data_IF_278352800481
#
_entry.id   IF_278352800481
#
_cell.length_a   1.000
_cell.length_b   1.000
_cell.length_c   1.000
_cell.angle_alpha   90.00
_cell.angle_beta   90.00
_cell.angle_gamma   90.00
#
_symmetry.space_group_name_H-M   'P 1'
#
loop_
_entity.id
_entity.type
_entity.pdbx_description
1 polymer ?
#
# COMPACT_ATOMS: atom_id res chain seq x y z
N UNK A 1 -6.34 -23.04 34.14
CA UNK A 1 -7.34 -22.19 34.19
C UNK A 1 -7.80 -22.02 32.55
N UNK A 2 -9.14 -22.75 32.84
CA UNK A 2 -9.76 -22.78 30.96
C UNK A 2 -10.14 -21.01 30.95
N UNK A 3 -9.15 -20.89 29.32
CA UNK A 3 -9.22 -19.76 28.28
C UNK A 3 -11.01 -19.46 28.30
N UNK A 4 -11.60 -18.63 27.96
CA UNK A 4 -13.03 -18.74 27.43
C UNK A 4 -12.63 -18.59 25.96
N UNK A 5 -13.32 -19.86 25.19
CA UNK A 5 -13.41 -19.99 23.47
C UNK A 5 -14.65 -19.11 23.39
N UNK A 6 -14.42 -17.84 22.68
CA UNK A 6 -15.69 -16.89 22.33
C UNK A 6 -16.20 -17.37 20.85
N UNK A 7 -17.12 -17.92 21.07
CA UNK A 7 -17.75 -19.09 19.52
C UNK A 7 -18.21 -17.56 19.33
N UNK A 8 -17.84 -17.37 18.27
CA UNK A 8 -18.48 -16.09 16.94
C UNK A 8 -19.76 -16.64 16.47
N UNK A 9 -20.38 -17.16 16.85
CA UNK A 9 -21.70 -17.39 16.38
C UNK A 9 -22.49 -16.05 14.81
N UNK A 10 -21.51 -16.35 13.86
CA UNK A 10 -22.33 -15.35 12.66
C UNK A 10 -23.57 -16.11 12.25
N UNK A 11 -24.68 -15.48 13.35
CA UNK A 11 -26.06 -15.73 12.45
C UNK A 11 -25.77 -14.74 11.32
N UNK A 12 -25.67 -15.46 10.31
CA UNK A 12 -26.22 -14.84 8.95
C UNK A 12 -28.07 -14.94 8.94
N UNK A 13 -28.25 -13.98 8.96
CA UNK A 13 -30.29 -13.66 9.18
C UNK A 13 -30.08 -13.73 7.40
N UNK A 14 -30.51 -14.94 6.68
CA UNK A 14 -31.34 -14.64 5.62
C UNK A 14 -32.41 -14.01 5.84
N UNK A 15 -32.95 -13.22 5.81
CA UNK A 15 -34.49 -12.30 5.95
C UNK A 15 -34.88 -11.98 4.53
N UNK A 16 -35.13 -13.68 4.05
CA UNK A 16 -35.68 -12.99 2.70
C UNK A 16 -37.28 -12.60 2.95
N UNK A 17 -37.19 -11.66 2.79
CA UNK A 17 -38.42 -10.38 2.76
C UNK A 17 -38.65 -10.32 1.82
N UNK A 18 -39.64 -11.55 1.47
CA UNK A 18 -40.35 -11.20 0.31
C UNK A 18 -41.21 -10.43 -0.10
N UNK A 19 -40.41 -8.92 -0.57
CA UNK A 19 -41.00 -7.61 -0.73
C UNK A 19 -40.91 -7.53 -2.39
N UNK A 20 -41.76 -7.62 -2.86
CA UNK A 20 -42.70 -7.40 -4.11
C UNK A 20 -41.64 -5.95 -4.88
N UNK A 21 -40.89 -6.71 -6.26
CA UNK A 21 -40.22 -5.81 -7.08
C UNK A 21 -39.02 -4.65 -6.79
N UNK A 22 -37.94 -5.37 -5.47
CA UNK A 22 -36.85 -4.38 -6.10
C UNK A 22 -35.66 -6.04 -6.46
N UNK A 23 -34.53 -5.00 -7.31
CA UNK A 23 -33.40 -5.47 -7.32
C UNK A 23 -32.83 -5.69 -6.32
N UNK A 24 -31.93 -6.99 -6.73
CA UNK A 24 -31.14 -7.69 -5.63
C UNK A 24 -29.14 -7.68 -6.10
N UNK A 25 -28.87 -6.88 -4.57
CA UNK A 25 -27.04 -6.69 -5.03
C UNK A 25 -26.56 -7.47 -4.16
N UNK A 26 -25.58 -8.30 -4.83
CA UNK A 26 -24.87 -9.15 -4.34
C UNK A 26 -23.10 -8.70 -4.09
N UNK A 27 -22.23 -8.66 -3.67
CA UNK A 27 -20.79 -8.52 -3.60
C UNK A 27 -20.34 -10.01 -3.61
N UNK A 28 -19.54 -9.84 -4.92
CA UNK A 28 -18.61 -10.89 -5.42
C UNK A 28 -17.40 -10.74 -5.24
N UNK A 29 -16.79 -9.81 -4.16
CA UNK A 29 -15.45 -9.63 -3.77
C UNK A 29 -14.98 -8.20 -3.70
N UNK A 30 -13.97 -8.08 -3.37
CA UNK A 30 -13.42 -7.27 -2.74
C UNK A 30 -11.47 -7.01 -3.11
N UNK A 31 -11.23 -6.09 -3.34
CA UNK A 31 -9.64 -5.96 -3.34
C UNK A 31 -9.53 -4.60 -2.66
N UNK A 32 -8.37 -4.86 -1.62
CA UNK A 32 -8.34 -3.74 -0.65
C UNK A 32 -6.41 -3.90 -0.51
N UNK A 33 -5.73 -4.78 -1.30
CA UNK A 33 -4.29 -4.54 -1.43
C UNK A 33 -3.75 -3.64 -1.49
N UNK A 34 -4.00 -2.66 -2.56
CA UNK A 34 -3.36 -1.11 -2.92
C UNK A 34 -3.93 -0.44 -1.77
N UNK A 35 -5.06 -0.16 -0.95
CA UNK A 35 -5.70 0.59 -0.13
C UNK A 35 -4.10 1.17 0.83
N UNK A 36 -3.27 0.88 1.27
CA UNK A 36 -1.82 1.63 2.04
C UNK A 36 -1.23 2.59 0.94
N UNK A 37 -1.73 2.42 -0.42
CA UNK A 37 -0.81 3.00 -1.43
C UNK A 37 -1.78 3.98 -2.02
N UNK A 38 -2.93 3.72 -2.33
CA UNK A 38 -3.84 4.46 -2.89
C UNK A 38 -4.71 4.89 -1.89
N UNK A 39 -5.25 4.53 -1.18
CA UNK A 39 -5.99 4.76 -0.27
C UNK A 39 -7.36 4.66 -0.63
N UNK A 40 -7.49 3.53 -1.61
CA UNK A 40 -8.59 3.28 -2.56
C UNK A 40 -9.02 1.73 -1.96
N UNK A 41 -10.05 0.86 -2.03
CA UNK A 41 -10.97 -0.13 -1.67
C UNK A 41 -11.12 -0.58 -3.38
N UNK A 42 -11.22 -1.52 -3.82
CA UNK A 42 -11.99 -1.76 -5.28
C UNK A 42 -13.62 -2.69 -4.95
N UNK A 43 -14.83 -2.52 -5.11
CA UNK A 43 -15.60 -3.22 -4.62
C UNK A 43 -15.98 -4.37 -5.63
N UNK A 44 -16.63 -5.50 -5.93
CA UNK A 44 -17.14 -5.85 -7.25
C UNK A 44 -18.57 -6.56 -6.95
N UNK A 45 -19.35 -6.24 -7.45
CA UNK A 45 -20.52 -6.24 -7.55
C UNK A 45 -21.44 -7.02 -8.89
N UNK A 46 -22.53 -7.35 -8.10
CA UNK A 46 -23.41 -7.73 -9.38
C UNK A 46 -25.15 -7.94 -9.07
N UNK A 47 -25.90 -7.24 -9.91
CA UNK A 47 -27.46 -6.51 -9.72
C UNK A 47 -27.88 -7.70 -10.43
N UNK A 48 -28.60 -8.11 -9.91
CA UNK A 48 -30.02 -9.29 -10.39
C UNK A 48 -31.61 -8.69 -10.79
N UNK A 49 -32.25 -8.92 -11.51
CA UNK A 49 -33.45 -8.43 -10.87
C UNK A 49 -34.18 -9.51 -10.19
N UNK A 50 -35.82 -9.34 -9.92
CA UNK A 50 -36.65 -10.11 -9.47
C UNK A 50 -36.70 -11.83 -10.07
N UNK A 51 -36.34 -11.25 -11.01
CA UNK A 51 -36.03 -13.02 -11.90
C UNK A 51 -35.09 -13.21 -12.55
N UNK A 52 -33.94 -12.69 -11.57
CA UNK A 52 -32.60 -13.25 -11.48
C UNK A 52 -31.50 -13.06 -12.63
N UNK A 53 -32.19 -12.35 -13.65
CA UNK A 53 -31.41 -11.80 -14.23
C UNK A 53 -30.28 -10.67 -14.29
N UNK A 54 -28.95 -10.36 -14.81
CA UNK A 54 -28.09 -9.55 -14.43
C UNK A 54 -29.14 -8.51 -15.08
N UNK A 55 -28.78 -7.16 -14.29
CA UNK A 55 -28.91 -5.50 -14.39
C UNK A 55 -27.74 -5.28 -14.80
N UNK A 56 -28.02 -4.74 -16.33
CA UNK A 56 -26.69 -3.82 -16.68
C UNK A 56 -26.88 -2.24 -17.04
N UNK A 57 -25.91 -1.62 -17.05
CA UNK A 57 -25.84 -0.32 -17.36
C UNK A 57 -26.64 0.94 -15.81
N UNK A 58 -26.21 0.17 -15.13
CA UNK A 58 -26.32 1.29 -13.76
C UNK A 58 -25.15 1.66 -13.93
N UNK A 59 -25.29 3.21 -13.15
CA UNK A 59 -24.46 4.28 -12.87
C UNK A 59 -23.81 4.61 -11.60
N UNK A 60 -22.81 5.39 -11.52
CA UNK A 60 -22.08 5.12 -9.87
C UNK A 60 -23.17 5.81 -9.02
N UNK A 61 -24.23 6.26 -9.34
CA UNK A 61 -25.09 7.41 -8.63
C UNK A 61 -26.16 6.26 -7.89
N UNK A 62 -26.35 5.23 -8.90
CA UNK A 62 -27.10 4.40 -8.15
C UNK A 62 -26.77 3.10 -6.96
N UNK A 63 -25.72 3.42 -6.92
CA UNK A 63 -25.03 2.57 -5.62
C UNK A 63 -24.60 3.62 -4.58
N UNK A 64 -24.72 3.22 -3.15
CA UNK A 64 -24.70 3.79 -2.02
C UNK A 64 -23.74 2.72 -1.46
N UNK A 65 -22.14 3.45 -1.10
CA UNK A 65 -21.36 2.69 -0.17
C UNK A 65 -21.11 3.23 1.34
N UNK A 66 -21.63 1.81 2.21
CA UNK A 66 -21.29 2.85 3.60
C UNK A 66 -19.99 1.66 4.09
N UNK A 67 -19.09 2.21 4.87
CA UNK A 67 -17.96 1.32 5.92
C UNK A 67 -18.38 1.62 7.46
N UNK A 68 -17.91 0.57 7.59
CA UNK A 68 -17.96 0.34 9.40
C UNK A 68 -16.59 -0.36 10.07
N UNK A 69 -16.08 -0.07 11.19
CA UNK A 69 -15.73 -1.47 11.87
C UNK A 69 -16.03 -2.75 12.01
N UNK A 70 -15.76 -3.54 11.57
CA UNK A 70 -16.00 -5.52 11.71
C UNK A 70 -16.85 -5.16 13.13
N UNK A 71 -17.65 -5.60 13.48
CA UNK A 71 -18.47 -6.33 14.74
C UNK A 71 -19.40 -5.21 15.28
N UNK A 72 -19.42 -4.46 14.74
CA UNK A 72 -20.63 -3.05 15.17
C UNK A 72 -21.31 -3.17 14.07
N UNK A 73 -22.66 -2.91 14.22
CA UNK A 73 -23.82 -3.14 14.04
C UNK A 73 -23.59 -2.36 12.24
N UNK A 74 -23.85 -2.67 11.11
CA UNK A 74 -23.15 -1.90 10.27
C UNK A 74 -24.50 -0.47 9.62
N UNK A 75 -25.63 -1.12 10.15
CA UNK A 75 -26.56 0.10 9.62
C UNK A 75 -27.10 1.14 10.84
N UNK A 76 -25.97 0.97 11.60
CA UNK A 76 -26.35 2.13 13.04
C UNK A 76 -24.66 2.78 12.70
N UNK A 77 -23.78 2.32 12.94
CA UNK A 77 -22.18 2.88 12.53
C UNK A 77 -21.82 3.16 11.72
N UNK A 78 -22.34 2.52 10.26
CA UNK A 78 -21.54 2.76 9.23
C UNK A 78 -21.85 4.29 8.22
N UNK A 79 -20.63 4.76 7.70
CA UNK A 79 -20.67 6.25 7.57
C UNK A 79 -20.92 6.24 6.02
N UNK A 80 -21.34 6.86 5.24
CA UNK A 80 -21.24 6.89 3.76
C UNK A 80 -20.31 7.48 3.22
N UNK A 81 -19.69 6.50 2.10
CA UNK A 81 -18.32 6.65 1.80
C UNK A 81 -18.20 7.47 -0.25
N UNK A 82 -17.63 8.28 -0.31
CA UNK A 82 -17.60 8.42 -1.85
C UNK A 82 -17.07 7.37 -2.82
N UNK A 83 -17.78 6.80 -4.26
CA UNK A 83 -17.21 6.67 -5.05
C UNK A 83 -16.02 7.57 -5.83
N UNK A 84 -15.10 6.89 -5.80
CA UNK A 84 -13.96 7.96 -6.59
C UNK A 84 -13.88 6.89 -7.66
N UNK A 85 -14.32 5.75 -7.97
CA UNK A 85 -13.96 5.80 -9.29
C UNK A 85 -15.26 4.13 -9.61
N UNK A 86 -15.27 4.02 -10.98
CA UNK A 86 -16.99 3.57 -11.19
C UNK A 86 -15.97 2.50 -12.71
N UNK A 87 -16.49 1.42 -12.94
CA UNK A 87 -16.48 1.15 -14.29
C UNK A 87 -17.65 0.20 -14.27
N UNK A 88 -18.33 0.44 -15.10
CA UNK A 88 -19.75 -0.41 -15.73
C UNK A 88 -18.81 -1.88 -16.24
N UNK A 89 -20.71 -2.71 -15.96
CA UNK A 89 -20.24 -4.10 -16.15
C UNK A 89 -20.18 -4.65 -18.13
N UNK A 90 -19.30 -5.54 -18.64
CA UNK A 90 -19.12 -5.58 -19.93
C UNK A 90 -18.06 -4.76 -20.41
N UNK A 91 -17.39 -3.84 -19.74
CA UNK A 91 -16.66 -3.13 -20.10
C UNK A 91 -15.43 -3.72 -19.61
N UNK A 92 -15.37 -4.54 -19.14
CA UNK A 92 -13.37 -4.92 -18.96
C UNK A 92 -13.19 -5.94 -19.86
N UNK A 93 -12.26 -5.56 -20.46
CA UNK A 93 -11.42 -6.55 -21.34
C UNK A 93 -9.86 -7.12 -20.74
N UNK A 94 -9.72 -7.22 -19.68
CA UNK A 94 -8.76 -7.77 -18.83
C UNK A 94 -8.86 -9.21 -18.55
N UNK A 95 -7.97 -10.34 -18.80
CA UNK A 95 -7.77 -11.63 -19.16
C UNK A 95 -8.17 -11.77 -17.36
N UNK A 96 -8.86 -13.10 -17.58
CA UNK A 96 -8.82 -13.58 -16.23
C UNK A 96 -7.95 -14.56 -15.52
N UNK A 97 -6.87 -14.68 -14.35
CA UNK A 97 -5.99 -15.39 -14.22
C UNK A 97 -6.95 -16.46 -13.23
N UNK A 98 -6.59 -17.81 -13.64
CA UNK A 98 -7.18 -19.04 -12.81
C UNK A 98 -6.03 -19.36 -12.17
N UNK A 99 -5.95 -19.94 -10.85
CA UNK A 99 -5.06 -21.04 -9.84
C UNK A 99 -6.31 -22.25 -10.08
N UNK A 100 -5.87 -23.38 -10.63
CA UNK A 100 -6.36 -24.49 -10.20
C UNK A 100 -5.89 -25.07 -9.26
N UNK A 101 -6.65 -25.83 -8.29
CA UNK A 101 -5.65 -26.55 -7.30
C UNK A 101 -6.71 -27.67 -6.91
N UNK A 102 -5.84 -28.64 -7.05
CA UNK A 102 -6.27 -30.62 -7.26
C UNK A 102 -5.74 -31.02 -6.30
N UNK A 103 -6.90 -31.21 -5.24
CA UNK A 103 -6.50 -32.76 -3.88
C UNK A 103 -6.00 -33.68 -4.73
N UNK A 104 -4.74 -34.06 -3.96
CA UNK A 104 -4.22 -34.93 -4.29
C UNK A 104 -3.73 -36.16 -3.14
N UNK A 105 -4.61 -36.06 -2.39
CA UNK A 105 -4.30 -36.58 -0.81
C UNK A 105 -5.03 -37.81 -0.71
N UNK A 106 -5.04 -38.72 0.39
CA UNK A 106 -4.91 -39.85 0.30
C UNK A 106 -6.53 -40.16 -0.07
N UNK A 107 -7.20 -40.06 0.14
CA UNK A 107 -8.52 -40.26 0.48
C UNK A 107 -9.62 -39.94 -1.31
N UNK A 108 -8.58 -39.62 -2.50
CA UNK A 108 -9.19 -39.10 -3.05
C UNK A 108 -9.00 -40.43 -3.92
N UNK A 109 -8.03 -41.25 -3.18
CA UNK A 109 -7.57 -42.55 -4.04
C UNK A 109 -8.62 -43.78 -3.56
N UNK A 110 -8.86 -44.67 -3.87
CA UNK A 110 -9.25 -45.88 -3.53
C UNK A 110 -10.55 -46.11 -3.44
N UNK A 111 -11.51 -45.33 -4.08
CA UNK A 111 -12.89 -45.14 -3.50
C UNK A 111 -13.68 -46.04 -4.39
N UNK A 112 -14.63 -46.85 -4.38
CA UNK A 112 -15.56 -47.66 -5.26
C UNK A 112 -16.25 -46.96 -5.73
N UNK A 113 -15.73 -47.39 -7.38
CA UNK A 113 -16.11 -46.27 -8.55
C UNK A 113 -15.50 -45.78 -8.99
N UNK A 114 -14.26 -45.49 -9.35
CA UNK A 114 -12.87 -45.03 -9.24
C UNK A 114 -12.42 -43.70 -8.49
N UNK A 115 -11.27 -43.78 -8.76
CA UNK A 115 -10.16 -42.75 -7.84
C UNK A 115 -11.06 -41.21 -8.37
N UNK A 116 -11.10 -40.50 -7.29
CA UNK A 116 -11.31 -39.32 -7.13
C UNK A 116 -10.32 -38.17 -7.78
N UNK A 117 -8.98 -38.63 -7.35
CA UNK A 117 -8.41 -37.80 -8.35
C UNK A 117 -8.35 -37.60 -9.98
N UNK A 118 -8.68 -38.74 -10.15
CA UNK A 118 -8.77 -39.26 -11.47
C UNK A 118 -10.05 -38.31 -12.74
N UNK A 119 -11.52 -38.00 -11.67
CA UNK A 119 -12.24 -37.26 -12.07
C UNK A 119 -11.68 -35.84 -11.31
N UNK A 120 -10.93 -35.14 -10.93
CA UNK A 120 -10.65 -34.31 -10.67
C UNK A 120 -9.78 -33.98 -11.89
N UNK A 121 -8.88 -34.37 -12.41
CA UNK A 121 -8.19 -34.28 -13.19
C UNK A 121 -8.92 -34.19 -14.40
N UNK A 122 -9.53 -35.35 -14.74
CA UNK A 122 -10.94 -35.08 -15.59
C UNK A 122 -11.30 -33.26 -16.17
N UNK A 123 -12.07 -33.04 -15.11
CA UNK A 123 -12.52 -31.70 -14.74
C UNK A 123 -11.69 -30.77 -14.67
N UNK A 124 -10.50 -30.68 -14.28
CA UNK A 124 -9.77 -29.51 -14.80
C UNK A 124 -9.12 -29.43 -15.76
N UNK A 125 -9.08 -30.71 -16.68
CA UNK A 125 -8.63 -30.39 -18.06
C UNK A 125 -9.89 -30.37 -19.15
N UNK A 126 -11.31 -30.73 -18.44
CA UNK A 126 -12.79 -29.87 -19.50
C UNK A 126 -12.52 -28.78 -19.27
N UNK A 127 -12.41 -28.22 -17.71
CA UNK A 127 -11.93 -26.46 -17.45
C UNK A 127 -11.09 -26.08 -18.67
N UNK A 128 -9.73 -26.75 -18.41
CA UNK A 128 -9.20 -26.03 -19.56
C UNK A 128 -9.78 -26.05 -21.40
N UNK A 129 -9.76 -27.06 -21.58
CA UNK A 129 -10.96 -26.49 -22.82
C UNK A 129 -11.48 -26.04 -23.22
N UNK A 130 -12.65 -25.44 -22.28
CA UNK A 130 -13.54 -24.36 -21.97
C UNK A 130 -13.17 -23.21 -22.28
N UNK A 131 -11.46 -23.08 -21.79
CA UNK A 131 -10.84 -21.50 -21.29
C UNK A 131 -11.15 -21.02 -23.16
N UNK A 132 -12.05 -20.03 -24.01
CA UNK A 132 -12.31 -19.54 -24.58
C UNK A 132 -11.09 -17.97 -24.99
N UNK A 133 -11.09 -17.93 -23.85
CA UNK A 133 -10.54 -16.12 -24.74
C UNK A 133 -8.92 -16.40 -24.36
N UNK A 134 -7.89 -15.88 -25.11
CA UNK A 134 -6.73 -15.99 -25.41
C UNK A 134 -5.89 -14.76 -24.07
N UNK A 135 -6.58 -13.82 -23.39
CA UNK A 135 -5.84 -13.04 -22.54
C UNK A 135 -5.93 -13.92 -21.03
N UNK A 136 -6.87 -15.24 -20.81
CA UNK A 136 -7.30 -15.87 -19.75
C UNK A 136 -5.51 -16.45 -19.80
N UNK A 137 -5.25 -16.53 -18.27
CA UNK A 137 -4.72 -17.16 -17.93
C UNK A 137 -4.76 -18.94 -17.00
N UNK A 138 -4.32 -19.45 -17.16
CA UNK A 138 -3.98 -20.54 -15.72
C UNK A 138 -3.12 -21.08 -15.31
N UNK A 139 -3.01 -21.73 -14.33
CA UNK A 139 -2.02 -22.06 -13.61
C UNK A 139 -2.24 -23.28 -13.00
N UNK A 140 -1.60 -24.26 -12.05
CA UNK A 140 -1.56 -25.45 -12.12
C UNK A 140 -1.11 -26.05 -10.68
N UNK A 141 -1.50 -26.20 -9.76
CA UNK A 141 -0.40 -26.12 -8.01
C UNK A 141 -1.50 -27.74 -7.51
N UNK A 142 -0.92 -28.44 -6.75
CA UNK A 142 -1.23 -30.03 -6.56
C UNK A 142 -0.82 -29.68 -5.21
N UNK A 143 -1.85 -29.92 -4.15
CA UNK A 143 -2.01 -29.99 -2.52
C UNK A 143 -2.73 -31.31 -2.05
N UNK A 144 -1.95 -31.69 -0.67
CA UNK A 144 -1.95 -32.95 0.18
C UNK A 144 -1.24 -32.36 1.33
N UNK A 145 -0.04 -33.04 1.96
CA UNK A 145 0.47 -33.17 2.79
C UNK A 145 1.06 -31.78 2.77
N UNK A 146 2.17 -31.43 1.27
CA UNK A 146 2.65 -30.21 0.64
C UNK A 146 1.69 -29.50 -0.40
N UNK A 147 1.96 -28.02 -0.17
CA UNK A 147 1.80 -27.44 -1.44
C UNK A 147 2.46 -27.66 -2.86
N UNK A 148 2.18 -27.95 -4.02
CA UNK A 148 3.25 -27.95 -5.51
C UNK A 148 2.70 -27.70 -6.53
N UNK A 149 3.09 -26.19 -6.48
CA UNK A 149 3.32 -25.50 -7.87
C UNK A 149 3.65 -26.32 -9.35
N UNK A 150 2.68 -26.75 -10.25
CA UNK A 150 3.20 -27.77 -11.26
C UNK A 150 3.97 -26.53 -12.17
N UNK A 151 2.92 -25.55 -12.33
CA UNK A 151 2.77 -24.48 -13.46
C UNK A 151 2.13 -23.51 -12.89
N UNK A 152 2.77 -21.69 -12.75
CA UNK A 152 2.72 -20.55 -12.72
C UNK A 152 1.54 -20.39 -13.70
N UNK A 153 1.14 -19.45 -13.54
CA UNK A 153 0.07 -18.67 -14.65
C UNK A 153 0.00 -18.51 -15.87
N UNK A 154 -0.51 -18.74 -16.76
CA UNK A 154 0.58 -19.23 -18.68
C UNK A 154 -0.97 -18.99 -19.05
N UNK A 155 -1.04 -18.61 -20.69
CA UNK A 155 -2.08 -18.74 -21.60
C UNK A 155 -1.49 -19.94 -22.25
N UNK A 156 -0.31 -20.56 -22.64
CA UNK A 156 0.17 -22.12 -23.12
C UNK A 156 -0.11 -22.52 -21.88
N UNK A 157 -1.58 -23.64 -22.60
CA UNK A 157 -2.68 -24.25 -22.34
C UNK A 157 -1.87 -26.21 -22.78
N UNK A 158 -0.99 -26.24 -23.53
CA UNK A 158 -0.29 -27.59 -23.56
C UNK A 158 0.33 -27.95 -22.67
N UNK A 159 1.44 -26.97 -21.55
CA UNK A 159 2.76 -27.07 -21.04
C UNK A 159 1.59 -27.71 -19.60
N UNK A 160 0.21 -27.43 -19.72
CA UNK A 160 -0.73 -27.39 -18.22
C UNK A 160 -0.70 -28.89 -18.66
N UNK A 161 -1.69 -29.29 -19.84
CA UNK A 161 -2.10 -30.86 -19.80
C UNK A 161 -1.31 -31.83 -19.85
N UNK A 162 0.06 -31.81 -20.06
CA UNK A 162 1.18 -32.33 -19.62
C UNK A 162 1.54 -32.62 -18.03
N UNK A 163 1.50 -31.29 -17.58
CA UNK A 163 1.40 -31.52 -16.06
C UNK A 163 0.14 -32.19 -15.28
N UNK A 164 -0.77 -31.75 -15.96
CA UNK A 164 -2.21 -32.90 -15.11
C UNK A 164 -2.16 -34.24 -15.62
N UNK A 165 -1.12 -34.75 -16.06
CA UNK A 165 -0.85 -36.33 -16.40
C UNK A 165 0.35 -36.45 -15.32
N UNK A 166 0.78 -36.16 -14.87
CA UNK A 166 2.31 -36.37 -14.16
C UNK A 166 2.03 -36.64 -12.44
N UNK A 167 0.80 -36.55 -12.07
CA UNK A 167 0.91 -37.16 -10.88
C UNK A 167 0.27 -38.68 -10.43
N UNK A 168 1.33 -39.14 -9.44
CA UNK A 168 1.23 -40.51 -9.08
C UNK A 168 0.47 -40.48 -7.14
N UNK A 169 -0.44 -41.81 -7.04
CA UNK A 169 -1.14 -41.99 -5.72
C UNK A 169 0.45 -41.15 -4.75
N UNK A 170 -0.06 -40.21 -3.02
CA UNK A 170 0.80 -40.03 -2.22
C UNK A 170 1.25 -41.31 -2.02
N UNK A 171 2.29 -41.55 -1.03
CA UNK A 171 2.72 -42.74 -0.45
C UNK A 171 2.13 -42.12 1.25
N UNK A 172 1.68 -43.42 1.55
CA UNK A 172 0.96 -43.28 3.04
C UNK A 172 1.10 -42.27 4.40
N UNK A 173 2.62 -42.09 4.42
CA UNK A 173 3.01 -40.97 5.34
C UNK A 173 3.27 -39.28 5.31
N UNK A 174 2.34 -39.24 3.47
CA UNK A 174 2.49 -38.37 3.07
C UNK A 174 0.83 -38.05 2.87
N UNK A 175 -0.02 -38.87 2.99
CA UNK A 175 -1.74 -38.93 2.66
C UNK A 175 -2.38 -37.80 3.70
N UNK A 176 -2.03 -36.83 4.02
CA UNK A 176 -3.03 -35.88 4.51
C UNK A 176 -3.17 -34.71 4.26
N UNK A 177 -4.04 -33.80 4.31
CA UNK A 177 -5.02 -33.27 3.63
C UNK A 177 -4.68 -31.42 4.66
N UNK A 178 -3.68 -31.05 3.74
CA UNK A 178 -3.48 -29.50 4.29
C UNK A 178 -4.33 -28.36 3.26
N UNK A 179 -5.88 -28.72 3.93
CA UNK A 179 -6.38 -27.85 2.50
C UNK A 179 -6.40 -25.98 2.87
N UNK A 180 -6.54 -26.03 4.04
CA UNK A 180 -6.49 -24.59 4.31
C UNK A 180 -5.25 -23.54 4.34
N UNK A 181 -3.91 -24.45 4.33
CA UNK A 181 -2.51 -24.40 4.56
C UNK A 181 -2.85 -24.16 3.06
N UNK A 182 -3.08 -24.70 2.01
CA UNK A 182 -2.98 -24.91 0.46
C UNK A 182 -3.44 -23.75 -0.03
N UNK A 183 -4.72 -23.34 0.60
CA UNK A 183 -5.55 -22.40 0.11
C UNK A 183 -4.66 -20.87 0.35
N UNK A 184 -4.19 -20.89 1.41
CA UNK A 184 -2.73 -19.82 1.58
C UNK A 184 -2.07 -19.37 0.90
N UNK A 185 -1.06 -20.56 0.43
CA UNK A 185 -0.15 -20.55 -0.71
C UNK A 185 -0.51 -20.19 -2.05
N UNK A 186 -1.85 -20.92 -1.98
CA UNK A 186 -2.11 -20.65 -3.33
C UNK A 186 -2.82 -19.34 -3.72
N UNK A 187 -3.23 -18.47 -2.31
CA UNK A 187 -3.57 -16.85 -2.64
C UNK A 187 -1.90 -16.24 -3.03
N UNK A 188 -0.72 -16.64 -1.90
CA UNK A 188 0.27 -16.07 -2.27
C UNK A 188 0.77 -16.13 -3.90
N UNK A 189 0.62 -17.57 -4.04
CA UNK A 189 1.01 -17.57 -5.72
C UNK A 189 0.09 -16.73 -6.63
N UNK A 190 -0.99 -16.14 -6.30
CA UNK A 190 -2.04 -15.20 -7.01
C UNK A 190 -2.13 -13.83 -7.04
N UNK A 191 -0.85 -13.55 -5.61
CA UNK A 191 -0.80 -12.18 -5.15
C UNK A 191 -0.27 -11.61 -6.34
N UNK A 192 0.63 -11.98 -7.07
CA UNK A 192 1.70 -10.68 -7.96
C UNK A 192 0.56 -11.20 -9.43
N UNK A 193 -0.87 -11.74 -9.65
CA UNK A 193 -1.35 -11.63 -10.42
C UNK A 193 -1.73 -10.15 -11.38
N UNK A 194 -2.33 -10.13 -12.21
CA UNK A 194 -2.95 -8.90 -12.48
C UNK A 194 -4.78 -9.37 -13.27
N UNK A 195 -5.08 -8.41 -13.55
CA UNK A 195 -6.85 -8.73 -13.39
C UNK A 195 -7.53 -9.65 -12.25
N UNK A 196 -8.50 -9.76 -12.50
CA UNK A 196 -9.45 -10.29 -11.79
C UNK A 196 -8.85 -12.16 -11.46
N UNK A 197 -9.18 -12.29 -10.65
CA UNK A 197 -7.80 -13.57 -9.83
C UNK A 197 -8.71 -14.72 -9.45
N UNK A 198 -8.77 -15.76 -9.59
CA UNK A 198 -9.80 -16.62 -9.38
C UNK A 198 -9.08 -18.14 -9.03
N UNK A 199 -9.06 -18.92 -7.60
CA UNK A 199 -9.01 -19.99 -7.57
C UNK A 199 -10.13 -21.29 -7.76
N UNK A 200 -9.63 -21.81 -8.24
CA UNK A 200 -10.32 -23.48 -8.49
C UNK A 200 -10.14 -24.05 -7.55
N UNK A 201 -10.65 -24.56 -6.31
CA UNK A 201 -10.11 -26.06 -6.13
C UNK A 201 -11.62 -27.42 -6.37
N UNK A 202 -10.52 -28.33 -6.41
CA UNK A 202 -10.97 -29.32 -6.85
C UNK A 202 -10.75 -30.41 -5.49
N UNK A 203 -11.79 -30.74 -4.84
CA UNK A 203 -11.36 -31.54 -3.04
C UNK A 203 -12.35 -32.43 -2.84
N UNK A 204 -12.39 -33.10 -2.22
CA UNK A 204 -13.44 -33.95 -1.13
C UNK A 204 -13.99 -32.90 -0.31
N UNK A 205 -13.32 -31.77 0.17
CA UNK A 205 -13.35 -30.60 0.97
C UNK A 205 -13.11 -30.62 2.10
N UNK A 206 -12.31 -32.37 2.56
CA UNK A 206 -12.00 -32.09 4.30
C UNK A 206 -10.78 -31.66 4.55
N UNK A 207 -10.35 -30.83 5.49
CA UNK A 207 -9.32 -30.65 5.80
C UNK A 207 -8.62 -32.11 6.85
N UNK A 208 -7.55 -32.07 6.79
CA UNK A 208 -6.91 -33.36 7.31
C UNK A 208 -5.38 -32.84 7.70
N UNK A 209 -5.24 -32.22 9.04
CA UNK A 209 -3.75 -31.55 8.50
C UNK A 209 -2.58 -32.43 9.28
N UNK A 210 -1.44 -32.70 9.26
CA UNK A 210 -0.42 -33.60 9.61
C UNK A 210 -0.01 -33.21 10.91
N UNK A 211 0.23 -31.96 11.44
CA UNK A 211 0.37 -32.01 12.34
C UNK A 211 -0.43 -32.79 13.93
N UNK A 212 -1.43 -32.09 13.58
CA UNK A 212 -2.82 -32.79 14.52
C UNK A 212 -2.98 -34.04 14.30
N UNK A 213 -3.09 -34.79 13.51
CA UNK A 213 -2.88 -36.47 13.17
C UNK A 213 -2.04 -37.36 13.27
N UNK A 214 -0.74 -36.70 12.64
CA UNK A 214 0.67 -37.22 13.09
C UNK A 214 1.57 -37.06 14.86
N UNK A 215 0.85 -35.96 14.82
CA UNK A 215 1.69 -35.46 16.01
C UNK A 215 3.07 -34.73 15.59
N UNK A 216 3.59 -34.95 14.74
CA UNK A 216 4.79 -34.91 14.09
C UNK A 216 4.68 -33.42 13.02
N UNK A 217 6.21 -32.79 13.68
CA UNK A 217 6.31 -31.65 13.03
C UNK A 217 6.12 -31.29 11.49
N UNK A 218 5.30 -30.75 11.41
CA UNK A 218 5.54 -30.60 9.35
C UNK A 218 6.72 -30.09 8.90
N UNK A 219 6.61 -30.35 7.72
CA UNK A 219 8.13 -29.89 7.39
C UNK A 219 8.13 -28.48 6.83
N UNK A 220 7.81 -28.05 6.66
CA UNK A 220 6.83 -26.51 6.13
C UNK A 220 6.42 -25.92 6.90
N UNK A 221 5.50 -26.37 8.18
CA UNK A 221 4.50 -25.37 8.57
C UNK A 221 5.23 -25.44 10.42
N UNK A 222 5.60 -26.31 11.05
CA UNK A 222 6.15 -26.63 11.90
C UNK A 222 4.97 -27.51 12.79
N UNK A 223 4.63 -26.46 14.04
CA UNK A 223 3.12 -26.82 14.71
C UNK A 223 2.36 -26.13 14.65
N UNK A 224 2.06 -25.51 12.64
CA UNK A 224 1.15 -24.44 12.66
C UNK A 224 0.59 -25.35 12.26
N UNK A 225 -0.84 -24.54 13.07
CA UNK A 225 -2.36 -25.57 12.35
C UNK A 225 -3.32 -24.37 11.31
N UNK A 226 -3.21 -24.67 10.21
CA UNK A 226 -4.35 -23.43 9.29
C UNK A 226 -5.42 -23.23 9.75
N UNK A 227 -6.50 -22.66 9.86
CA UNK A 227 -7.98 -22.68 10.21
C UNK A 227 -8.32 -22.49 9.06
N UNK A 228 -9.60 -22.47 8.68
CA UNK A 228 -10.38 -21.85 8.08
C UNK A 228 -10.78 -20.18 7.33
N UNK A 229 -10.42 -19.79 9.00
CA UNK A 229 -10.86 -18.51 8.58
C UNK A 229 -9.05 -17.69 7.93
N UNK A 230 -7.51 -18.46 8.31
CA UNK A 230 -6.63 -18.11 7.53
C UNK A 230 -7.13 -18.19 6.38
N UNK A 231 -7.50 -19.11 5.41
CA UNK A 231 -7.84 -18.74 4.25
C UNK A 231 -8.61 -18.06 3.78
N UNK A 232 -9.72 -17.76 4.09
CA UNK A 232 -10.66 -16.64 4.29
C UNK A 232 -10.05 -15.33 3.62
N UNK A 233 -9.64 -14.94 4.98
CA UNK A 233 -8.75 -13.43 5.38
C UNK A 233 -7.31 -13.32 4.26
N UNK A 234 -7.12 -14.61 3.81
CA UNK A 234 -5.66 -14.47 2.57
C UNK A 234 -6.60 -14.55 1.57
N UNK A 235 -7.10 -15.07 1.26
CA UNK A 235 -8.20 -14.78 -0.56
C UNK A 235 -8.79 -13.68 -0.27
N UNK A 236 -9.38 -13.11 0.68
CA UNK A 236 -10.17 -11.58 0.34
C UNK A 236 -9.22 -10.82 0.81
N UNK A 237 -8.05 -10.60 1.34
CA UNK A 237 -7.34 -10.00 1.09
C UNK A 237 -6.60 -9.26 0.20
N UNK A 238 -5.98 -10.99 -0.94
CA UNK A 238 -5.81 -10.55 -2.45
C UNK A 238 -6.72 -10.39 -3.07
N UNK A 239 -7.86 -10.37 -2.83
CA UNK A 239 -8.79 -10.14 -3.70
C UNK A 239 -9.31 -11.56 -4.86
N UNK A 240 -8.94 -12.38 -4.40
CA UNK A 240 -9.14 -13.39 -4.94
C UNK A 240 -10.52 -14.38 -4.41
N UNK A 241 -11.27 -14.58 -5.93
CA UNK A 241 -12.74 -15.39 -5.29
C UNK A 241 -12.57 -17.17 -5.76
N UNK A 242 -13.10 -17.62 -4.47
CA UNK A 242 -12.98 -19.27 -4.56
C UNK A 242 -14.49 -19.60 -5.32
N UNK A 243 -13.73 -20.72 -6.26
CA UNK A 243 -14.84 -21.82 -6.52
C UNK A 243 -14.08 -23.35 -6.00
N UNK A 244 -15.41 -23.89 -5.27
CA UNK A 244 -14.97 -25.00 -4.92
C UNK A 244 -15.91 -26.11 -5.38
N UNK A 245 -15.13 -27.10 -6.12
CA UNK A 245 -15.66 -28.37 -6.86
C UNK A 245 -15.65 -29.51 -5.75
N UNK A 246 -16.50 -29.77 -5.58
CA UNK A 246 -16.74 -31.01 -4.52
C UNK A 246 -17.01 -32.17 -5.33
N UNK A 247 -16.03 -33.36 -4.12
CA UNK A 247 -15.98 -34.70 -4.59
C UNK A 247 -16.82 -35.60 -3.81
N UNK A 248 -18.10 -35.92 -3.89
CA UNK A 248 -18.62 -36.80 -3.08
C UNK A 248 -19.89 -36.50 -2.27
N UNK A 249 -20.39 -37.01 -1.12
CA UNK A 249 -21.58 -36.89 -0.81
C UNK A 249 -21.02 -35.92 0.51
N UNK A 250 -20.06 -35.84 1.05
CA UNK A 250 -19.51 -34.47 2.64
C UNK A 250 -19.58 -33.54 2.01
N UNK A 251 -20.55 -32.77 3.15
CA UNK A 251 -20.69 -31.22 2.55
C UNK A 251 -19.74 -30.62 4.22
N UNK A 252 -18.75 -29.86 3.44
CA UNK A 252 -17.93 -28.98 4.59
C UNK A 252 -18.78 -27.80 4.61
N UNK A 253 -19.25 -27.47 5.37
CA UNK A 253 -19.96 -26.04 5.67
C UNK A 253 -18.83 -24.69 5.68
N UNK A 254 -17.43 -25.04 6.11
CA UNK A 254 -16.45 -23.80 6.09
C UNK A 254 -15.77 -23.67 4.82
N UNK A 255 -15.90 -24.80 3.81
CA UNK A 255 -15.61 -24.73 2.48
C UNK A 255 -16.04 -24.00 1.61
N UNK A 256 -17.77 -24.45 2.15
CA UNK A 256 -18.58 -23.59 1.51
C UNK A 256 -18.81 -22.12 1.89
N UNK A 257 -18.54 -21.71 3.14
CA UNK A 257 -17.95 -20.32 3.81
C UNK A 257 -17.40 -20.00 2.90
N UNK A 258 -16.31 -19.95 2.67
CA UNK A 258 -15.04 -19.59 2.37
C UNK A 258 -15.20 -18.92 0.86
N UNK A 259 -15.93 -19.98 -0.34
CA UNK A 259 -16.57 -20.06 -1.43
C UNK A 259 -17.34 -18.74 -1.14
N UNK A 260 -18.33 -18.98 -0.41
CA UNK A 260 -19.18 -17.36 -0.70
C UNK A 260 -19.01 -16.63 -0.36
N UNK A 261 -18.42 -16.23 0.57
CA UNK A 261 -18.06 -15.39 1.23
C UNK A 261 -16.50 -14.38 0.59
N UNK A 262 -15.91 -15.43 -0.35
CA UNK A 262 -15.28 -14.80 -1.35
C UNK A 262 -15.79 -13.90 -2.61
N UNK A 263 -16.87 -14.28 -2.56
CA UNK A 263 -17.71 -14.50 -3.98
C UNK A 263 -18.25 -15.30 -5.13
N UNK A 264 -17.29 -16.33 -4.38
CA UNK A 264 -17.36 -17.80 -5.39
C UNK A 264 -18.78 -18.30 -4.88
N UNK A 265 -18.62 -19.94 -5.47
CA UNK A 265 -19.84 -20.58 -5.41
C UNK A 265 -19.04 -22.53 -5.03
N UNK A 266 -19.78 -23.25 -4.77
CA UNK A 266 -19.60 -24.44 -4.88
C UNK A 266 -20.51 -25.47 -5.56
N UNK A 267 -19.56 -26.26 -6.21
CA UNK A 267 -20.41 -27.29 -7.25
C UNK A 267 -19.93 -28.38 -6.69
N UNK A 268 -21.16 -29.14 -6.83
CA UNK A 268 -21.14 -30.65 -6.25
C UNK A 268 -21.08 -31.52 -7.29
N UNK A 269 -20.19 -32.66 -7.53
CA UNK A 269 -19.87 -33.49 -8.95
C UNK A 269 -20.02 -35.13 -8.03
N UNK A 270 -20.79 -35.43 -8.89
CA UNK A 270 -21.19 -36.72 -8.44
C UNK A 270 -20.40 -37.50 -9.82
N UNK A 271 -20.23 -39.08 -9.86
CA UNK A 271 -19.23 -39.79 -10.46
C UNK A 271 -19.33 -39.08 -11.66
N UNK A 272 -20.88 -39.71 -11.89
CA UNK A 272 -21.48 -39.24 -13.78
C UNK A 272 -21.58 -38.03 -14.08
N UNK A 273 -21.83 -37.01 -13.34
CA UNK A 273 -21.71 -35.67 -13.89
C UNK A 273 -20.68 -35.07 -14.19
N UNK A 274 -20.53 -34.16 -15.13
CA UNK A 274 -19.64 -33.28 -15.72
C UNK A 274 -19.48 -31.98 -15.70
N UNK A 275 -18.38 -31.44 -15.13
CA UNK A 275 -18.39 -30.04 -14.81
C UNK A 275 -18.69 -28.93 -16.08
N UNK A 276 -19.83 -29.12 -16.59
CA UNK A 276 -20.03 -28.59 -18.00
C UNK A 276 -20.75 -26.95 -18.05
N UNK A 277 -19.96 -26.10 -18.52
CA UNK A 277 -20.12 -25.28 -17.87
C UNK A 277 -19.68 -23.84 -17.28
N UNK A 278 -18.55 -24.41 -16.12
CA UNK A 278 -18.34 -23.99 -15.34
C UNK A 278 -17.44 -22.59 -15.46
N UNK A 279 -16.55 -22.84 -16.30
CA UNK A 279 -15.85 -21.34 -16.98
C UNK A 279 -16.77 -20.19 -17.40
N UNK A 280 -18.08 -20.67 -18.47
CA UNK A 280 -19.30 -19.94 -19.25
C UNK A 280 -19.84 -19.46 -17.69
N UNK A 281 -19.76 -19.84 -16.71
CA UNK A 281 -20.53 -19.29 -15.78
C UNK A 281 -19.77 -18.64 -14.91
N UNK A 282 -18.70 -19.03 -14.64
CA UNK A 282 -17.30 -18.04 -14.32
C UNK A 282 -17.20 -16.34 -14.58
N UNK A 283 -16.71 -16.75 -16.70
CA UNK A 283 -17.09 -15.44 -16.65
C UNK A 283 -17.95 -14.69 -16.99
N UNK A 284 -19.53 -15.27 -17.36
CA UNK A 284 -20.70 -14.33 -17.47
C UNK A 284 -20.43 -13.76 -15.81
N UNK A 285 -20.15 -14.05 -14.93
CA UNK A 285 -20.33 -13.56 -13.91
C UNK A 285 -19.53 -12.36 -13.57
N UNK A 286 -17.96 -12.37 -13.84
CA UNK A 286 -16.91 -12.05 -13.89
C UNK A 286 -17.08 -10.20 -15.05
N UNK A 287 -18.25 -10.74 -16.09
CA UNK A 287 -18.11 -9.87 -17.00
C UNK A 287 -19.33 -8.91 -16.45
N UNK A 288 -20.44 -9.39 -15.53
CA UNK A 288 -21.43 -8.54 -14.83
C UNK A 288 -21.15 -7.97 -13.89
N UNK A 289 -19.93 -7.98 -13.23
CA UNK A 289 -19.53 -7.29 -12.00
C UNK A 289 -19.37 -6.17 -12.52
N UNK A 290 -19.98 -5.26 -11.57
CA UNK A 290 -19.60 -3.44 -11.24
C UNK A 290 -18.50 -3.83 -10.62
N UNK A 291 -17.38 -2.17 -10.95
CA UNK A 291 -16.20 -2.01 -10.07
C UNK A 291 -16.42 -1.04 -9.41
N UNK A 292 -16.32 -0.58 -8.25
CA UNK A 292 -16.91 0.46 -7.03
C UNK A 292 -15.68 0.72 -6.15
N UNK A 293 -14.52 1.44 -6.97
CA UNK A 293 -13.34 2.09 -5.98
C UNK A 293 -13.86 3.48 -5.06
N UNK A 294 -13.83 3.03 -3.52
CA UNK A 294 -14.28 3.83 -2.48
C UNK A 294 -12.83 4.27 -1.76
N UNK A 295 -12.94 5.48 -1.05
CA UNK A 295 -12.29 5.61 0.16
C UNK A 295 -12.27 5.87 1.55
N UNK A 296 -11.70 4.31 1.87
CA UNK A 296 -12.16 3.59 3.04
C UNK A 296 -12.29 4.29 4.43
N UNK A 297 -13.08 4.04 5.58
CA UNK A 297 -13.08 5.15 6.47
C UNK A 297 -11.36 4.63 7.41
N UNK A 298 -10.63 5.65 8.02
CA UNK A 298 -9.50 5.04 9.09
C UNK A 298 -9.75 4.73 10.15
N UNK A 299 -10.22 3.30 10.37
CA UNK A 299 -10.60 2.57 11.50
C UNK A 299 -9.49 1.92 11.93
N UNK A 300 -9.29 2.09 13.24
CA UNK A 300 -8.28 1.10 13.78
C UNK A 300 -8.70 0.04 13.92
N UNK A 301 -9.20 -0.78 13.21
CA UNK A 301 -9.90 -2.00 13.67
C UNK A 301 -9.06 -2.74 12.36
N UNK A 302 -8.82 -4.43 12.71
CA UNK A 302 -8.54 -5.14 11.95
C UNK A 302 -9.06 -5.71 10.66
N UNK A 303 -10.38 -5.39 10.53
CA UNK A 303 -11.39 -5.69 9.64
C UNK A 303 -12.37 -4.48 9.65
N UNK A 304 -12.83 -4.40 8.19
CA UNK A 304 -14.16 -3.24 7.99
C UNK A 304 -14.79 -4.17 7.38
N UNK A 305 -16.31 -3.85 7.75
CA UNK A 305 -17.50 -4.24 6.96
C UNK A 305 -18.25 -2.99 5.90
N UNK A 306 -17.69 -3.63 5.00
CA UNK A 306 -18.71 -2.51 3.83
C UNK A 306 -20.20 -3.34 3.17
N UNK A 307 -20.96 -1.99 3.62
CA UNK A 307 -22.49 -2.02 3.14
C UNK A 307 -22.57 -1.84 1.24
N UNK A 308 -23.04 -2.56 0.61
CA UNK A 308 -23.14 -1.59 -0.61
C UNK A 308 -24.79 -1.92 -1.00
N UNK A 309 -25.47 -0.76 -1.10
CA UNK A 309 -26.74 -0.14 -1.56
C UNK A 309 -27.32 0.28 -2.44
N UNK A 310 -28.42 -0.20 -3.33
CA UNK A 310 -29.15 0.53 -4.15
C UNK A 310 -30.38 1.43 -4.76
N UNK A 311 -29.71 2.84 -4.69
CA UNK A 311 -30.71 4.24 -4.69
C UNK A 311 -32.03 4.07 -4.68
N UNK A 312 -32.35 3.46 -5.37
CA UNK A 312 -33.80 3.55 -5.61
C UNK A 312 -34.32 1.63 -4.83
N UNK A 313 -33.50 1.37 -4.22
CA UNK A 313 -34.03 -0.48 -3.22
C UNK A 313 -33.90 -0.40 -2.16
N UNK A 314 -34.71 -1.50 -1.47
CA UNK A 314 -34.00 -1.62 -0.19
C UNK A 314 -33.23 -3.09 -0.31
N UNK A 315 -32.57 -3.27 -1.16
CA UNK A 315 -31.62 -4.25 -1.37
C UNK A 315 -30.45 -3.83 -1.21
N UNK A 316 -29.47 -5.09 -0.26
CA UNK A 316 -27.76 -4.14 0.56
C UNK A 316 -27.19 -5.48 0.61
N UNK A 317 -26.28 -5.13 0.57
CA UNK A 317 -24.49 -6.89 0.45
C UNK A 317 -24.28 -5.91 1.15
N UNK A 318 -23.89 -7.09 2.42
CA UNK A 318 -22.42 -6.74 3.54
C UNK A 318 -21.36 -7.65 3.11
N UNK A 319 -20.25 -6.85 3.47
CA UNK A 319 -19.18 -8.17 2.98
C UNK A 319 -18.00 -7.52 4.06
N UNK A 320 -17.36 -8.21 5.06
CA UNK A 320 -16.46 -8.10 5.49
C UNK A 320 -15.09 -8.31 5.01
N UNK A 321 -13.59 -7.37 5.06
CA UNK A 321 -12.65 -7.54 4.87
C UNK A 321 -11.56 -6.81 5.48
N UNK A 322 -9.98 -7.83 5.47
CA UNK A 322 -9.13 -7.20 6.16
C UNK A 322 -9.18 -5.53 5.89
N UNK A 323 -9.38 -4.93 6.78
CA UNK A 323 -8.61 -3.45 6.85
C UNK A 323 -6.56 -3.43 5.92
N UNK A 324 -6.89 -2.73 5.11
CA UNK A 324 -5.55 -2.44 4.32
C UNK A 324 -4.69 -1.84 5.12
N UNK A 325 -5.01 -1.15 6.41
CA UNK A 325 -4.26 -0.26 6.77
C UNK A 325 -3.11 -0.83 7.62
N UNK A 326 -2.10 -0.75 7.56
CA UNK A 326 -1.08 -0.93 8.53
C UNK A 326 -0.73 -1.14 10.17
N UNK A 327 -1.49 -0.11 10.29
CA UNK A 327 -1.94 0.36 12.00
C UNK A 327 -2.73 -0.98 12.46
N UNK A 328 -2.75 -2.41 12.13
CA UNK A 328 -3.36 -2.84 13.35
C UNK A 328 -1.94 -3.65 14.08
N UNK A 329 -2.71 -4.10 15.22
CA UNK A 329 -1.60 -4.64 16.47
C UNK A 329 -0.46 -5.65 15.12
N UNK A 330 0.67 -4.81 15.80
CA UNK A 330 2.23 -5.45 15.66
C UNK A 330 2.22 -6.96 15.73
N UNK A 331 2.12 -8.08 15.12
CA UNK A 331 2.23 -9.64 15.20
C UNK A 331 3.62 -9.66 15.98
N UNK A 332 4.02 -10.16 16.95
CA UNK A 332 4.91 -10.28 17.87
C UNK A 332 6.03 -10.10 16.99
N UNK A 333 6.30 -10.72 15.84
CA UNK A 333 7.49 -10.87 15.05
C UNK A 333 7.82 -9.94 14.52
N UNK A 334 7.29 -8.56 14.18
CA UNK A 334 7.63 -7.75 13.15
C UNK A 334 8.43 -6.18 14.23
N UNK A 335 8.06 -6.27 15.32
CA UNK A 335 8.38 -5.31 16.54
C UNK A 335 10.21 -5.01 16.00
N UNK A 336 10.94 -5.70 15.78
CA UNK A 336 12.20 -6.27 15.60
C UNK A 336 12.35 -5.16 14.06
N UNK A 337 11.61 -5.01 13.03
CA UNK A 337 11.90 -4.31 11.93
C UNK A 337 11.62 -2.97 11.68
N UNK A 338 10.39 -2.63 12.53
CA UNK A 338 10.24 -0.85 12.67
C UNK A 338 10.86 -0.23 13.71
N UNK A 339 11.47 -1.31 14.41
CA UNK A 339 12.94 -0.36 15.42
C UNK A 339 14.28 -0.32 14.73
N UNK A 340 14.22 -1.40 13.54
CA UNK A 340 15.32 -1.11 12.29
C UNK A 340 15.56 0.25 11.49
N UNK A 341 13.97 0.51 11.63
CA UNK A 341 13.86 1.80 10.67
C UNK A 341 14.06 2.97 11.37
N UNK A 342 13.38 3.30 12.44
CA UNK A 342 13.56 4.33 13.27
C UNK A 342 14.99 4.84 13.74
N UNK A 343 15.61 4.21 14.24
CA UNK A 343 17.11 4.20 14.77
C UNK A 343 17.65 4.96 12.99
N UNK A 344 17.87 4.06 12.03
CA UNK A 344 18.62 5.42 10.92
C UNK A 344 18.31 6.70 11.04
N UNK A 345 16.75 6.73 10.63
CA UNK A 345 16.32 8.03 10.59
C UNK A 345 16.72 9.01 11.80
N UNK A 346 16.15 8.59 13.24
CA UNK A 346 16.86 9.03 14.12
C UNK A 346 18.44 9.88 14.07
N UNK A 347 19.36 8.74 13.51
CA UNK A 347 20.51 9.08 13.51
C UNK A 347 20.84 9.98 12.01
N UNK A 348 20.30 9.96 11.34
CA UNK A 348 20.02 10.47 10.17
C UNK A 348 19.97 12.46 10.48
N UNK A 349 18.90 12.89 11.44
CA UNK A 349 17.92 13.64 12.16
C UNK A 349 19.39 14.04 12.62
N UNK A 350 19.68 13.67 13.65
CA UNK A 350 20.89 14.15 14.69
C UNK A 350 22.21 14.17 13.62
N UNK A 351 22.53 13.96 12.65
CA UNK A 351 23.64 13.94 12.27
C UNK A 351 24.02 14.98 11.27
N UNK A 352 22.71 15.52 10.74
CA UNK A 352 21.67 16.85 10.03
C UNK A 352 22.30 18.02 10.82
N UNK A 353 21.09 17.55 12.03
CA UNK A 353 21.85 18.68 13.76
C UNK A 353 22.99 18.90 13.56
N UNK A 354 23.99 17.55 13.92
CA UNK A 354 25.77 18.48 14.22
C UNK A 354 25.79 18.95 13.03
N UNK A 355 25.57 18.56 11.68
CA UNK A 355 26.09 19.68 10.36
C UNK A 355 25.98 21.27 10.41
N UNK A 356 24.54 21.40 10.90
CA UNK A 356 24.05 22.39 11.42
C UNK A 356 24.57 23.68 12.40
N UNK A 357 24.73 22.71 13.89
CA UNK A 357 25.52 23.07 14.92
C UNK A 357 27.31 23.84 14.44
N UNK A 358 27.71 22.97 13.47
CA UNK A 358 29.38 23.26 13.65
C UNK A 358 29.02 24.38 12.58
N UNK A 359 29.23 25.51 13.53
CA UNK A 359 29.64 27.02 12.76
C UNK A 359 30.84 27.69 13.98
N UNK A 360 31.46 28.19 13.42
CA UNK A 360 33.00 28.06 14.32
C UNK A 360 32.84 29.68 14.71
N UNK A 361 33.09 29.58 16.32
CA UNK A 361 33.21 31.23 16.95
C UNK A 361 34.28 31.68 16.42
N UNK A 362 34.20 32.87 16.25
CA UNK A 362 35.63 33.95 16.24
C UNK A 362 35.88 34.33 15.08
N UNK A 363 35.31 34.80 14.42
CA UNK A 363 36.03 35.36 12.91
C UNK A 363 36.41 37.14 13.20
N UNK A 364 37.63 38.02 13.59
CA UNK A 364 37.57 39.39 13.96
C UNK A 364 36.31 40.16 13.03
N UNK A 365 36.10 41.14 13.45
CA UNK A 365 35.25 42.27 12.22
C UNK A 365 36.17 42.63 11.44
N UNK A 366 35.88 42.80 9.95
CA UNK A 366 36.67 42.96 8.68
C UNK A 366 35.47 44.54 8.03
N UNK A 367 36.16 44.48 6.84
CA UNK A 367 35.60 45.40 5.94
C UNK A 367 35.58 44.89 4.81
N UNK A 368 34.66 44.60 3.69
CA UNK A 368 34.95 43.53 2.16
C UNK A 368 34.94 44.92 1.13
N UNK A 369 35.43 44.86 0.63
CA UNK A 369 35.50 45.87 -0.67
C UNK A 369 35.30 45.11 -2.05
N UNK A 370 33.73 45.61 -2.24
CA UNK A 370 33.21 44.67 -3.55
C UNK A 370 33.48 45.71 -4.74
N UNK A 371 34.30 45.41 -5.28
CA UNK A 371 34.64 45.61 -6.65
C UNK A 371 33.55 44.79 -7.74
N UNK A 372 33.00 45.51 -8.79
CA UNK A 372 32.08 45.31 -9.63
C UNK A 372 32.25 44.10 -10.65
N UNK A 373 34.00 44.11 -10.82
CA UNK A 373 34.25 42.73 -12.06
C UNK A 373 35.92 42.77 -11.74
N UNK A 374 35.83 41.32 -11.68
CA UNK A 374 37.30 40.35 -11.79
C UNK A 374 38.58 40.60 -11.38
N UNK A 375 38.22 41.60 -9.61
CA UNK A 375 39.15 41.48 -9.00
C UNK A 375 39.22 40.65 -7.95
N UNK A 376 39.62 40.04 -7.14
CA UNK A 376 39.46 39.28 -5.69
C UNK A 376 39.42 40.46 -4.66
N UNK A 377 38.54 40.31 -3.75
CA UNK A 377 38.25 40.76 -2.26
C UNK A 377 39.15 40.98 -1.36
N UNK A 378 39.34 42.17 -0.97
CA UNK A 378 40.37 42.49 -0.32
C UNK A 378 39.72 42.86 1.00
N UNK A 379 39.63 42.23 2.37
CA UNK A 379 39.61 42.03 3.35
C UNK A 379 40.48 42.59 3.93
N UNK A 380 39.72 43.98 5.08
CA UNK A 380 41.13 44.28 5.79
C UNK A 380 39.96 44.07 7.01
N UNK A 381 41.09 43.35 7.87
CA UNK A 381 40.57 43.05 9.19
C UNK A 381 41.02 44.69 10.55
N UNK A 382 39.54 44.77 11.29
CA UNK A 382 39.77 45.74 11.92
C UNK A 382 40.50 45.40 13.10
N UNK A 383 41.57 45.62 13.75
CA UNK A 383 42.01 46.27 15.02
C UNK A 383 41.70 46.82 15.28
N UNK A 384 41.46 47.19 17.39
CA UNK A 384 40.69 48.14 17.95
C UNK A 384 41.14 49.26 17.77
N UNK A 385 41.80 49.47 17.05
CA UNK A 385 42.37 51.13 16.50
C UNK A 385 41.45 52.51 15.43
N UNK A 386 41.25 53.22 15.22
CA UNK A 386 40.58 53.95 14.77
C UNK A 386 41.21 53.29 13.04
N UNK A 387 40.02 53.23 12.01
CA UNK A 387 40.17 52.97 10.87
C UNK A 387 40.07 54.30 9.68
N UNK A 388 40.75 54.57 8.92
CA UNK A 388 40.33 56.07 8.01
C UNK A 388 40.16 55.18 6.88
N UNK A 389 38.76 55.79 6.14
CA UNK A 389 38.49 55.27 4.82
C UNK A 389 38.72 57.13 3.88
N UNK A 390 39.52 56.93 2.89
CA UNK A 390 39.49 57.60 2.02
C UNK A 390 38.85 57.17 0.89
N UNK A 391 37.72 58.17 0.30
CA UNK A 391 37.14 58.07 -0.73
C UNK A 391 37.97 58.72 -2.21
N UNK A 392 38.55 57.89 -2.83
CA UNK A 392 39.30 58.56 -4.19
C UNK A 392 38.60 59.02 -5.07
N UNK A 393 38.90 60.50 -5.26
CA UNK A 393 38.13 61.18 -6.65
C UNK A 393 38.37 60.39 -7.97
N UNK A 394 36.79 59.99 -9.07
CA UNK A 394 36.50 60.04 -10.11
C UNK A 394 37.76 59.25 -10.98
N UNK A 395 38.05 58.01 -10.41
CA UNK A 395 39.18 56.83 -11.22
C UNK A 395 40.01 56.47 -10.38
N UNK A 396 40.31 57.21 -8.92
CA UNK A 396 41.55 56.72 -7.99
C UNK A 396 40.94 55.57 -7.01
N UNK A 397 41.12 54.87 -6.70
CA UNK A 397 40.65 53.62 -5.69
C UNK A 397 40.89 54.01 -4.32
N UNK A 398 39.45 53.32 -3.75
CA UNK A 398 39.37 54.24 -2.22
C UNK A 398 40.73 53.56 -1.34
N UNK A 399 41.16 54.15 -0.26
CA UNK A 399 42.31 53.76 0.58
C UNK A 399 41.85 53.58 2.06
N UNK A 400 42.29 52.61 2.27
CA UNK A 400 41.70 51.84 3.90
C UNK A 400 43.11 51.69 4.82
N UNK A 401 43.31 52.65 5.90
CA UNK A 401 44.44 52.43 6.32
C UNK A 401 44.05 52.33 8.43
N UNK A 402 45.36 51.72 8.26
CA UNK A 402 45.10 51.87 10.08
C UNK A 402 45.48 53.34 10.50
N UNK A 403 45.25 53.56 12.07
CA UNK A 403 45.19 54.61 13.05
C UNK A 403 46.72 54.64 12.60
N UNK A 404 47.36 56.42 12.38
CA UNK A 404 48.47 56.96 12.60
C UNK A 404 49.72 57.04 11.18
N UNK A 405 48.50 57.01 10.15
CA UNK A 405 49.48 57.41 9.08
C UNK A 405 48.32 58.97 8.56
N UNK A 406 49.05 59.74 8.70
CA UNK A 406 48.69 61.10 7.74
C UNK A 406 48.22 60.87 6.67
N UNK A 407 46.68 61.05 6.42
CA UNK A 407 46.27 61.19 5.03
C UNK A 407 46.74 62.28 3.76
N UNK A 408 47.24 61.94 2.91
CA UNK A 408 47.85 62.57 1.64
C UNK A 408 46.11 62.63 0.46
N UNK A 409 45.84 63.88 1.16
CA UNK A 409 44.29 64.04 0.71
C UNK A 409 43.91 65.15 -0.30
N UNK A 410 44.02 64.79 -1.75
CA UNK A 410 43.41 65.51 -2.60
C UNK A 410 42.38 64.92 -2.60
N UNK A 411 41.30 65.74 -2.41
CA UNK A 411 39.66 65.56 -2.30
C UNK A 411 39.36 64.56 -2.21
N UNK A 412 38.12 64.56 -0.98
CA UNK A 412 37.05 63.63 -0.76
C UNK A 412 37.03 63.62 0.47
N UNK A 413 36.02 63.79 1.38
CA UNK A 413 35.90 63.25 3.10
C UNK A 413 36.42 62.02 3.36
N UNK A 414 37.63 62.38 4.96
CA UNK A 414 37.70 60.77 5.36
C UNK A 414 36.39 60.47 6.02
N UNK A 415 36.20 58.99 5.78
CA UNK A 415 35.80 58.60 6.60
C UNK A 415 36.00 57.93 7.96
N UNK A 416 35.84 57.88 9.33
CA UNK A 416 36.22 57.19 10.37
C UNK A 416 35.38 56.38 10.99
N UNK A 417 36.21 54.70 11.06
CA UNK A 417 35.68 53.90 11.61
C UNK A 417 36.32 53.60 12.72
N UNK A 418 35.19 53.56 14.19
CA UNK A 418 35.68 53.32 15.56
C UNK A 418 34.95 52.14 16.40
N UNK A 419 35.45 51.49 16.79
CA UNK A 419 35.29 50.85 17.90
C UNK A 419 34.72 51.41 19.18
N UNK A 420 33.51 52.06 19.69
CA UNK A 420 33.53 52.84 20.75
C UNK A 420 33.59 52.01 22.26
N UNK A 421 33.14 52.52 23.00
CA UNK A 421 34.02 52.18 24.10
C UNK A 421 32.48 51.09 24.81
N UNK A 422 31.47 51.16 24.29
CA UNK A 422 30.20 50.30 24.17
C UNK A 422 30.29 49.17 23.70
N UNK A 423 31.34 48.63 22.99
CA UNK A 423 31.92 47.42 22.03
C UNK A 423 31.34 47.82 20.93
N UNK A 424 30.29 48.92 20.69
CA UNK A 424 30.13 48.91 19.03
C UNK A 424 30.98 49.29 18.04
N UNK A 425 31.06 49.27 16.97
CA UNK A 425 31.66 49.85 15.63
C UNK A 425 30.73 51.01 14.99
N UNK A 426 31.18 52.43 14.92
CA UNK A 426 30.64 53.41 14.56
C UNK A 426 31.57 53.92 13.53
N UNK A 427 30.45 54.85 12.06
CA UNK A 427 30.83 55.15 11.44
C UNK A 427 30.89 57.04 11.43
N UNK A 428 31.90 57.86 11.06
CA UNK A 428 31.42 58.92 10.97
C UNK A 428 32.27 59.94 10.16
N UNK A 429 32.24 60.83 9.49
CA UNK A 429 32.49 61.84 8.32
C UNK A 429 32.07 63.28 8.79
N UNK A 430 32.83 63.89 8.26
CA UNK A 430 32.69 65.58 8.57
C UNK A 430 31.44 66.02 7.12
N UNK A 431 31.28 64.98 5.78
CA UNK A 431 30.56 65.15 4.76
C UNK A 431 29.27 64.88 4.49
N UNK A 432 29.33 64.07 5.94
CA UNK A 432 28.27 62.97 5.99
C UNK A 432 28.30 61.37 5.62
N UNK A 433 27.89 60.13 5.72
CA UNK A 433 28.22 58.90 5.23
C UNK A 433 27.13 58.66 4.63
N UNK A 434 27.28 57.97 3.94
CA UNK A 434 25.70 56.93 3.50
C UNK A 434 26.07 55.38 3.70
N UNK A 435 25.44 54.79 4.58
CA UNK A 435 25.23 53.76 5.26
C UNK A 435 23.28 52.93 4.68
N UNK A 436 23.52 52.01 4.05
CA UNK A 436 22.51 51.55 3.24
C UNK A 436 21.03 52.44 2.45
N UNK A 437 22.01 53.60 1.85
CA UNK A 437 21.56 53.92 0.79
C UNK A 437 20.68 55.32 1.97
N UNK A 438 21.32 55.20 2.95
CA UNK A 438 20.47 56.34 3.90
C UNK A 438 21.87 57.39 4.71
N UNK A 439 21.64 58.79 4.24
CA UNK A 439 22.91 59.65 4.60
C UNK A 439 22.59 60.41 6.09
N UNK A 440 23.98 60.10 6.87
CA UNK A 440 23.77 60.19 8.12
C UNK A 440 24.84 61.14 8.67
N UNK A 441 25.67 61.63 9.59
CA UNK A 441 26.61 62.35 9.92
C UNK A 441 27.62 61.39 10.70
N UNK A 442 26.79 60.35 11.49
CA UNK A 442 27.74 59.17 12.28
C UNK A 442 26.57 58.14 12.52
N UNK A 443 26.70 56.80 12.25
CA UNK A 443 25.61 56.02 12.47
C UNK A 443 26.36 54.31 13.07
N UNK A 444 25.76 53.54 13.89
CA UNK A 444 26.50 52.37 14.62
C UNK A 444 26.28 51.26 13.32
N UNK A 445 26.97 50.89 13.08
CA UNK A 445 26.87 49.41 12.19
C UNK A 445 26.92 48.23 12.63
N UNK A 446 25.65 48.15 11.94
CA UNK A 446 25.45 46.68 12.14
C UNK A 446 26.02 45.29 11.02
N UNK A 447 26.00 43.95 11.80
CA UNK A 447 26.25 42.89 9.93
C UNK A 447 25.68 43.26 9.06
N UNK A 448 26.54 43.18 8.23
CA UNK A 448 26.03 42.99 6.72
C UNK A 448 25.28 44.91 6.36
N UNK A 449 26.11 45.94 6.41
CA UNK A 449 25.69 47.06 6.45
C UNK A 449 26.52 47.23 5.07
N UNK A 450 25.87 48.13 4.34
CA UNK A 450 26.76 48.75 3.15
C UNK A 450 26.74 49.98 3.29
N UNK A 451 28.04 49.93 3.23
CA UNK A 451 28.66 51.85 3.19
C UNK A 451 28.92 52.50 1.82
N UNK A 452 28.48 53.21 1.18
CA UNK A 452 29.73 54.27 0.11
C UNK A 452 30.37 55.05 0.35
N UNK A 453 31.47 54.41 -0.51
CA UNK A 453 32.36 55.31 -0.23
C UNK A 453 33.05 55.96 -1.47
N UNK A 454 32.55 57.05 -1.82
CA UNK A 454 32.91 57.80 -3.83
C UNK A 454 31.65 56.66 -4.53
N UNK A 455 32.18 55.95 -5.29
CA UNK A 455 32.03 55.36 -6.06
C UNK A 455 32.07 53.60 -6.46
N UNK A 456 32.17 53.30 -4.46
CA UNK A 456 32.77 52.02 -4.42
C UNK A 456 31.74 51.72 -2.86
N UNK A 457 31.11 50.20 -3.12
CA UNK A 457 30.37 49.84 -2.08
C UNK A 457 31.34 48.82 -1.01
N UNK A 458 31.37 49.35 -0.01
CA UNK A 458 31.91 48.29 1.35
C UNK A 458 31.36 47.49 2.15
N UNK A 459 31.18 46.35 2.33
CA UNK A 459 30.10 45.74 3.24
C UNK A 459 30.99 45.71 4.84
N UNK A 460 29.84 45.92 5.90
CA UNK A 460 30.96 45.63 7.49
C UNK A 460 30.44 44.52 7.40
N UNK A 461 31.26 43.32 7.79
CA UNK A 461 30.73 42.51 8.74
C UNK A 461 31.84 42.57 10.08
N UNK A 462 30.62 41.98 11.47
CA UNK A 462 30.58 42.11 12.91
C UNK A 462 32.07 40.91 12.95
N UNK A 463 31.75 39.59 12.32
CA UNK A 463 32.57 38.65 12.04
C UNK A 463 32.20 37.91 13.45
N UNK A 464 30.93 38.46 13.99
CA UNK A 464 30.33 38.04 15.15
C UNK A 464 28.57 37.48 14.28
N UNK A 465 28.38 35.86 15.03
CA UNK A 465 27.18 35.88 14.31
C UNK A 465 26.64 35.15 15.46
#
# INVERSE_FOLDING_TARGET
>A
MRKPTLLFLFTVFFFSAAGAGADEITLSGVDSRMTAVTGIVNLYAIVTDNSGRIVENLKAEDFIVMDAPAGENPEVSAETREIVSFTPSGERREGITFMMLIDDSGSMYGNPGGDRASLARREARNFLDSLGNSMDRAGLALFGTRYRVLAGPRTDRASLYERLGLSAPPEPEEAYTELFASMVEASDSLRNEKGRRILILFSDGENYPYFQRSGEKHPEYGEKTFAADDALVSLQGEGITLYAVRFGPRRDEDLARIALSTGGLVFDISAEEELSGLYSLIRKRVQAEYRLGYSPGLTGARETSVMLKLSGGSSSAILNFPSGFVFGEPSRGNQALLSLLVIPFVLLILFILSRLWRRKPGEPASLERLRPVGGGALTVALESGKTLISPGVAGAATTIMPSGVEPDVQGGGTLIVEKGKDGRWRISSDEGVVVNNRKSESTVLENGDVIKAGEELIVFDTGES
#
